data_IF_830794195677
#
_entry.id   IF_830794195677
#
_cell.length_a   1.000
_cell.length_b   1.000
_cell.length_c   1.000
_cell.angle_alpha   90.00
_cell.angle_beta   90.00
_cell.angle_gamma   90.00
#
_symmetry.space_group_name_H-M   'P 1'
#
loop_
_entity.id
_entity.type
_entity.pdbx_description
1 polymer ?
#
# COMPACT_ATOMS: atom_id res chain seq x y z
N UNK A 1 -18.29 -21.82 60.62
CA UNK A 1 -18.35 -21.73 59.38
C UNK A 1 -18.23 -20.71 58.44
N UNK A 2 -16.87 -20.65 58.25
CA UNK A 2 -16.45 -19.46 57.52
C UNK A 2 -16.07 -19.84 55.58
N UNK A 3 -17.17 -19.23 55.11
CA UNK A 3 -16.96 -19.59 53.70
C UNK A 3 -15.61 -18.29 53.14
N UNK A 4 -14.68 -19.03 52.42
CA UNK A 4 -13.69 -18.27 52.16
C UNK A 4 -14.14 -18.12 50.45
N UNK A 5 -14.52 -17.05 50.61
CA UNK A 5 -14.64 -16.96 48.64
C UNK A 5 -13.57 -16.56 48.02
N UNK A 6 -12.97 -17.35 47.41
CA UNK A 6 -11.82 -17.25 46.54
C UNK A 6 -12.35 -16.15 45.09
N UNK A 7 -12.01 -15.17 45.46
CA UNK A 7 -12.20 -14.17 44.30
C UNK A 7 -10.76 -14.46 43.19
N UNK A 8 -11.69 -15.63 42.46
CA UNK A 8 -10.16 -15.61 41.40
C UNK A 8 -10.58 -14.76 40.32
N UNK A 9 -9.85 -13.49 40.35
CA UNK A 9 -9.36 -12.51 39.31
C UNK A 9 -9.17 -13.09 38.13
N UNK A 10 -9.83 -13.18 37.51
CA UNK A 10 -9.09 -13.80 35.93
C UNK A 10 -8.89 -12.19 35.29
N UNK A 11 -7.70 -12.28 35.34
CA UNK A 11 -7.14 -11.44 34.52
C UNK A 11 -7.13 -11.38 32.81
N UNK A 12 -8.34 -11.44 32.53
CA UNK A 12 -8.16 -11.74 30.99
C UNK A 12 -6.95 -10.66 29.99
N UNK A 13 -5.72 -10.85 30.41
CA UNK A 13 -4.95 -9.97 29.22
C UNK A 13 -5.57 -10.01 27.91
N UNK A 14 -6.46 -9.61 27.65
CA UNK A 14 -6.88 -9.28 26.15
C UNK A 14 -5.26 -8.99 25.55
N UNK A 15 -4.56 -9.66 24.89
CA UNK A 15 -3.66 -9.37 24.17
C UNK A 15 -3.90 -9.20 22.83
N UNK A 16 -4.54 -7.69 22.30
CA UNK A 16 -5.24 -7.49 21.20
C UNK A 16 -3.46 -7.67 20.38
N UNK A 17 -3.19 -8.76 19.84
CA UNK A 17 -2.79 -9.34 18.96
C UNK A 17 -2.35 -8.53 17.81
N UNK A 18 -1.24 -7.76 17.60
CA UNK A 18 -1.31 -6.64 16.22
C UNK A 18 -1.30 -8.00 14.78
N UNK A 19 -2.55 -8.65 14.26
CA UNK A 19 -2.21 -9.36 13.49
C UNK A 19 -1.72 -9.16 12.26
N UNK A 20 -0.15 -9.34 11.98
CA UNK A 20 -0.47 -8.91 10.54
C UNK A 20 -0.84 -9.75 9.65
N UNK A 21 -1.54 -9.36 8.79
CA UNK A 21 -2.55 -10.24 8.02
C UNK A 21 -2.17 -10.51 6.83
N UNK A 22 -1.62 -11.36 5.99
CA UNK A 22 -1.79 -12.11 4.38
C UNK A 22 -3.07 -11.69 4.05
N UNK A 23 -2.87 -10.58 2.88
CA UNK A 23 -3.35 -9.87 1.89
C UNK A 23 -3.26 -9.96 0.58
N UNK A 24 -4.12 -10.11 -0.01
CA UNK A 24 -4.07 -10.00 -1.71
C UNK A 24 -4.77 -8.71 -2.08
N UNK A 25 -3.82 -8.02 -2.53
CA UNK A 25 -3.85 -6.05 -2.75
C UNK A 25 -4.13 -6.12 -4.24
N UNK A 26 -4.67 -5.28 -5.00
CA UNK A 26 -4.24 -4.57 -6.27
C UNK A 26 -4.31 -2.95 -6.14
N UNK A 27 -2.99 -2.57 -7.04
CA UNK A 27 -2.85 -1.11 -6.33
C UNK A 27 -1.82 -0.64 -7.60
N UNK A 28 -1.66 0.89 -7.72
CA UNK A 28 -0.48 1.51 -8.44
C UNK A 28 0.36 1.41 -7.34
N UNK A 29 1.52 1.04 -7.95
CA UNK A 29 3.19 1.82 -7.33
C UNK A 29 3.40 2.93 -7.71
N UNK A 30 3.72 3.79 -7.06
CA UNK A 30 4.01 5.27 -7.18
C UNK A 30 5.02 5.53 -5.86
N UNK A 31 4.76 6.86 -5.61
CA UNK A 31 5.99 7.74 -4.65
C UNK A 31 4.97 8.31 -3.75
N UNK A 32 5.52 8.58 -2.57
CA UNK A 32 4.95 8.94 -1.55
C UNK A 32 4.49 10.37 -1.74
N UNK A 33 4.94 11.22 -2.45
CA UNK A 33 4.95 12.66 -2.41
C UNK A 33 3.60 12.88 -3.43
N UNK A 34 3.29 12.23 -4.68
CA UNK A 34 2.74 12.46 -5.41
C UNK A 34 1.61 11.21 -5.22
N UNK A 35 1.57 10.45 -4.84
CA UNK A 35 0.66 9.61 -4.21
C UNK A 35 -0.67 10.30 -2.97
N UNK A 36 0.43 10.88 -1.85
CA UNK A 36 0.38 11.96 -0.96
C UNK A 36 -0.92 12.74 -1.09
N UNK A 37 -0.05 13.75 -2.10
CA UNK A 37 -1.05 14.98 -2.46
C UNK A 37 -1.93 15.05 -3.25
N UNK A 38 -2.38 13.51 -4.11
CA UNK A 38 -3.28 13.16 -4.61
C UNK A 38 -4.38 12.92 -3.38
N UNK A 39 -3.97 12.09 -2.80
CA UNK A 39 -4.58 11.32 -1.59
C UNK A 39 -5.14 12.28 -0.60
N UNK A 40 -4.82 13.57 -0.46
CA UNK A 40 -5.29 14.36 0.46
C UNK A 40 -6.21 15.19 -0.72
N UNK A 41 -6.75 15.59 -1.24
CA UNK A 41 -7.69 15.54 -2.55
C UNK A 41 -8.57 14.34 -2.93
N UNK A 42 -8.52 13.22 -2.17
CA UNK A 42 -9.32 12.29 -2.39
C UNK A 42 -9.43 11.30 -3.86
N UNK A 43 -7.92 11.26 -4.51
CA UNK A 43 -7.82 10.91 -5.67
C UNK A 43 -6.37 9.51 -5.49
N UNK A 44 -7.20 8.39 -5.87
CA UNK A 44 -6.97 7.41 -5.60
C UNK A 44 -6.16 6.27 -6.62
N UNK A 45 -5.64 7.13 -7.85
CA UNK A 45 -5.27 6.64 -8.99
C UNK A 45 -4.08 6.58 -9.61
N UNK A 46 -3.21 6.16 -10.00
CA UNK A 46 -2.38 6.01 -10.88
C UNK A 46 -1.23 7.55 -10.81
N UNK A 47 -0.10 7.36 -10.91
CA UNK A 47 0.50 9.20 -11.15
C UNK A 47 1.15 8.60 -11.96
N UNK A 48 2.00 10.06 -12.39
CA UNK A 48 2.88 10.23 -13.41
C UNK A 48 4.17 9.08 -12.84
N UNK A 49 4.57 7.80 -13.89
CA UNK A 49 5.49 6.71 -13.58
C UNK A 49 6.91 7.47 -13.59
N UNK A 50 6.94 8.46 -14.88
CA UNK A 50 8.11 8.88 -14.73
C UNK A 50 8.41 10.30 -13.70
N UNK A 51 7.19 10.91 -13.19
CA UNK A 51 7.34 11.49 -11.92
C UNK A 51 7.87 10.74 -10.46
N UNK A 52 7.16 9.69 -10.71
CA UNK A 52 6.93 9.08 -9.64
C UNK A 52 8.60 8.04 -9.02
N UNK A 53 9.11 7.79 -10.81
CA UNK A 53 10.40 7.49 -10.55
C UNK A 53 11.42 8.34 -10.18
N UNK A 54 11.69 9.61 -10.86
CA UNK A 54 12.28 10.30 -10.53
C UNK A 54 12.27 10.89 -8.61
N UNK A 55 11.03 11.26 -8.04
CA UNK A 55 11.12 11.23 -6.77
C UNK A 55 11.62 10.19 -6.09
N UNK A 56 11.39 9.11 -6.17
CA UNK A 56 11.90 7.94 -5.47
C UNK A 56 13.73 8.10 -5.68
N UNK A 57 13.86 8.78 -7.03
CA UNK A 57 15.40 8.64 -6.87
C UNK A 57 15.83 9.79 -6.07
N UNK A 58 15.29 10.78 -5.88
CA UNK A 58 15.59 11.63 -4.84
C UNK A 58 15.43 11.33 -3.90
N UNK A 59 14.73 9.75 -3.35
CA UNK A 59 15.14 9.77 -2.04
C UNK A 59 13.35 9.32 -1.12
N UNK A 60 12.39 9.68 -2.13
CA UNK A 60 11.24 9.30 -1.44
C UNK A 60 10.45 7.60 -1.40
N UNK A 61 10.09 7.49 -0.73
CA UNK A 61 9.47 6.12 -0.76
C UNK A 61 8.17 5.61 -1.60
N UNK A 62 8.57 4.65 -1.94
CA UNK A 62 7.19 3.81 -2.91
C UNK A 62 6.02 3.40 -1.56
N UNK A 63 4.87 3.62 -2.50
CA UNK A 63 3.85 3.46 -1.82
C UNK A 63 3.27 2.61 -2.73
N UNK A 64 2.03 1.26 -2.37
CA UNK A 64 0.70 0.88 -3.17
C UNK A 64 -0.36 2.05 -2.76
N UNK A 65 -0.70 2.61 -3.57
CA UNK A 65 -1.90 2.89 -4.10
C UNK A 65 -3.48 2.07 -4.16
N UNK A 66 -3.85 2.44 -3.16
CA UNK A 66 -5.08 0.94 -3.08
C UNK A 66 -6.26 1.92 -3.40
N UNK A 67 -6.83 1.57 -4.94
CA UNK A 67 -8.30 2.93 -5.05
C UNK A 67 -9.30 2.41 -4.51
N UNK A 68 -9.68 1.00 -4.44
CA UNK A 68 -10.91 0.13 -3.89
C UNK A 68 -10.98 0.54 -2.57
N UNK A 69 -10.05 0.53 -1.74
CA UNK A 69 -10.05 0.95 -0.82
C UNK A 69 -9.70 2.72 0.21
N UNK A 70 -9.66 3.42 -0.87
CA UNK A 70 -9.18 4.70 -0.42
C UNK A 70 -7.55 4.86 0.27
N UNK A 71 -6.79 4.01 0.16
CA UNK A 71 -5.98 3.78 1.20
C UNK A 71 -4.35 3.95 0.65
N UNK A 72 -3.45 4.34 0.67
CA UNK A 72 -1.85 4.13 0.73
C UNK A 72 -1.51 3.61 1.89
N UNK A 73 -0.54 2.54 1.21
CA UNK A 73 0.21 1.59 2.07
C UNK A 73 1.73 1.82 1.59
N UNK A 74 2.67 2.50 2.92
CA UNK A 74 3.90 2.39 3.09
C UNK A 74 4.32 0.69 2.68
N UNK A 75 5.21 0.62 1.47
CA UNK A 75 6.05 -0.82 1.09
C UNK A 75 7.42 -0.84 2.30
N UNK A 76 7.41 -1.78 2.74
CA UNK A 76 8.44 -2.06 4.13
C UNK A 76 9.83 -2.23 3.53
N UNK A 77 9.28 -3.16 2.06
CA UNK A 77 10.64 -4.06 1.26
C UNK A 77 11.08 -3.16 0.19
N UNK A 78 11.17 -1.52 0.33
CA UNK A 78 11.32 -0.67 -0.99
C UNK A 78 11.72 -1.78 -2.13
N UNK A 79 12.99 -2.11 -2.26
CA UNK A 79 13.44 -2.99 -3.14
C UNK A 79 12.60 -4.22 -3.86
N UNK A 80 11.82 -4.70 -3.54
CA UNK A 80 10.84 -5.83 -4.37
C UNK A 80 9.90 -4.48 -5.32
N UNK A 81 9.61 -3.22 -5.07
CA UNK A 81 8.86 -2.84 -5.99
C UNK A 81 10.01 -1.79 -6.64
N UNK A 82 11.19 -1.15 -6.83
CA UNK A 82 11.77 -0.26 -7.14
C UNK A 82 11.37 -0.66 -8.65
N UNK A 83 11.56 -1.63 -9.48
CA UNK A 83 11.57 -1.70 -10.77
C UNK A 83 10.09 -2.33 -11.72
N UNK A 84 9.16 -1.30 -10.66
CA UNK A 84 7.41 -2.01 -11.22
C UNK A 84 7.62 -0.48 -10.57
N UNK A 85 7.67 0.83 -10.60
CA UNK A 85 7.33 1.73 -10.24
C UNK A 85 5.96 2.77 -11.61
N UNK A 86 4.85 2.75 -11.07
CA UNK A 86 4.17 3.37 -12.02
C UNK A 86 3.06 2.44 -12.50
N UNK A 87 3.24 1.07 -11.93
CA UNK A 87 2.63 -0.05 -12.79
C UNK A 87 1.51 -0.48 -11.94
N UNK A 88 0.12 -0.85 -12.31
CA UNK A 88 -0.36 -1.35 -11.66
C UNK A 88 -0.67 -3.16 -11.44
N UNK A 89 -0.39 -2.90 -9.97
CA UNK A 89 -0.07 -4.73 -9.52
C UNK A 89 -0.83 -5.05 -8.65
N UNK A 90 -0.71 -6.73 -8.69
CA UNK A 90 -1.73 -7.54 -7.33
C UNK A 90 -0.24 -8.03 -6.87
N UNK A 91 -0.54 -7.39 -5.52
CA UNK A 91 0.71 -8.18 -4.41
C UNK A 91 0.18 -8.81 -3.56
N UNK A 92 0.54 -10.11 -3.16
CA UNK A 92 0.51 -10.89 -1.74
C UNK A 92 1.42 -10.68 -1.13
N UNK A 93 1.41 -10.13 0.20
CA UNK A 93 2.25 -9.83 1.27
C UNK A 93 1.27 -9.31 2.58
N UNK A 94 2.25 -9.20 3.35
CA UNK A 94 1.84 -8.91 5.33
C UNK A 94 1.54 -7.81 5.08
N UNK A 95 0.18 -7.40 5.66
CA UNK A 95 -0.69 -5.99 5.75
C UNK A 95 -0.20 -5.77 7.01
N UNK A 96 0.18 -4.37 7.73
CA UNK A 96 -0.03 -3.94 9.13
C UNK A 96 -0.69 -2.87 8.87
N UNK A 97 -2.13 -3.14 9.46
CA UNK A 97 -3.16 -2.00 9.79
C UNK A 97 -2.66 -0.57 10.54
N UNK A 98 -1.71 -0.43 11.84
CA UNK A 98 -2.01 0.05 12.31
C UNK A 98 -0.80 1.03 11.73
N UNK A 99 0.57 0.35 11.16
CA UNK A 99 1.40 1.43 10.89
C UNK A 99 1.19 1.81 9.05
N UNK A 100 -0.15 1.45 8.74
CA UNK A 100 -0.28 1.52 7.23
C UNK A 100 0.66 1.23 5.92
N UNK A 101 1.12 0.00 6.45
CA UNK A 101 2.63 -0.68 5.63
C UNK A 101 2.06 -2.12 4.71
N UNK A 102 2.95 -2.91 4.15
CA UNK A 102 2.68 -3.56 3.62
C UNK A 102 4.02 -4.56 3.33
N UNK A 103 4.21 -5.73 3.42
CA UNK A 103 5.55 -6.30 3.57
C UNK A 103 5.02 -7.23 2.29
N UNK A 104 5.51 -6.72 1.14
CA UNK A 104 5.66 -7.96 -0.16
C UNK A 104 6.10 -9.00 -0.01
N UNK A 105 5.51 -10.23 -0.31
CA UNK A 105 6.03 -11.74 -0.35
C UNK A 105 6.08 -11.94 -2.31
N UNK A 106 5.29 -11.46 -2.83
CA UNK A 106 5.06 -11.69 -4.10
C UNK A 106 4.15 -10.52 -4.83
N UNK A 107 4.17 -10.07 -6.26
CA UNK A 107 4.52 -8.98 -7.40
C UNK A 107 3.77 -9.49 -8.81
N UNK A 108 3.01 -9.07 -9.00
CA UNK A 108 2.57 -9.53 -10.51
C UNK A 108 2.09 -8.34 -11.06
N UNK A 109 2.45 -7.90 -12.46
CA UNK A 109 2.10 -6.69 -12.87
C UNK A 109 0.76 -7.11 -14.16
N UNK A 110 -0.13 -6.19 -13.34
CA UNK A 110 -1.45 -6.54 -14.44
C UNK A 110 -1.68 -5.49 -15.48
N UNK A 111 -0.82 -4.10 -15.21
CA UNK A 111 -0.85 -3.23 -16.56
C UNK A 111 0.28 -2.39 -16.34
N UNK A 112 0.91 -2.48 -17.20
CA UNK A 112 2.26 -1.73 -17.20
C UNK A 112 2.08 -0.24 -17.31
N UNK A 113 3.13 1.13 -16.25
CA UNK A 113 2.75 2.03 -15.94
C UNK A 113 3.16 2.77 -17.55
N UNK A 114 2.15 3.35 -18.06
CA UNK A 114 2.67 4.38 -19.71
C UNK A 114 2.43 6.15 -18.76
N UNK A 115 2.80 6.68 -19.01
CA UNK A 115 3.29 8.24 -18.54
C UNK A 115 1.50 8.49 -19.41
N UNK A 116 0.80 8.95 -18.44
CA UNK A 116 -0.47 9.59 -18.93
C UNK A 116 0.23 10.42 -20.00
N UNK A 117 0.97 10.78 -20.84
CA UNK A 117 0.85 11.67 -21.95
C UNK A 117 0.20 11.46 -23.85
N UNK A 118 -0.50 9.85 -23.42
CA UNK A 118 -1.35 9.19 -24.31
C UNK A 118 -2.03 10.39 -24.71
N UNK A 119 -1.45 11.53 -25.39
CA UNK A 119 -2.90 12.44 -26.61
C UNK A 119 -3.52 11.19 -27.31
N UNK A 120 -4.83 11.48 -27.22
CA UNK A 120 -5.54 10.56 -28.19
C UNK A 120 -5.21 10.48 -29.47
N UNK A 121 -4.83 9.43 -29.59
CA UNK A 121 -4.19 9.49 -31.17
C UNK A 121 -5.54 9.70 -32.50
N UNK A 122 -4.85 10.86 -32.73
CA UNK A 122 -6.10 11.45 -33.47
C UNK A 122 -5.77 10.49 -34.70
N UNK A 123 -7.27 9.70 -35.09
CA UNK A 123 -6.86 8.80 -36.21
C UNK A 123 -6.73 9.79 -37.16
N UNK A 124 -6.13 9.65 -38.04
CA UNK A 124 -5.82 9.89 -39.37
C UNK A 124 -6.61 9.02 -40.02
N UNK A 125 -7.60 9.57 -40.57
CA UNK A 125 -8.52 9.33 -41.73
C UNK A 125 -7.54 9.35 -42.91
#
# INVERSE_FOLDING_TARGET
MRILILAVALNVCLVLGIEAQNATIRGWLSDEQCAGGRASGGVYTGTNPECAKQCVAKGAKIVLIVPDQKRLLSITNQGTAKSNIGDYVKVIGMVDQQANSIHIDSLKILTEGRAKCDLPKRSEK
#
